data_IF_353911423829
#
_entry.id   IF_353911423829
#
_cell.length_a   1.000
_cell.length_b   1.000
_cell.length_c   1.000
_cell.angle_alpha   90.00
_cell.angle_beta   90.00
_cell.angle_gamma   90.00
#
_symmetry.space_group_name_H-M   'P 1'
#
loop_
_entity.id
_entity.type
_entity.pdbx_description
1 polymer ?
#
# COMPACT_ATOMS: atom_id res chain seq x y z
N UNK A 1 -29.18 -3.50 4.28
CA UNK A 1 -27.88 -3.20 4.99
C UNK A 1 -27.56 -3.47 6.45
N UNK A 2 -26.17 -3.68 6.99
CA UNK A 2 -26.53 -4.11 8.94
C UNK A 2 -25.75 -3.15 9.40
N UNK A 3 -25.69 -2.99 10.38
CA UNK A 3 -25.33 -2.06 11.14
C UNK A 3 -23.48 -2.40 11.15
N UNK A 4 -22.89 -3.05 10.96
CA UNK A 4 -21.77 -3.84 11.23
C UNK A 4 -21.82 -3.19 9.26
N UNK A 5 -22.25 -3.37 8.56
CA UNK A 5 -21.71 -2.69 7.10
C UNK A 5 -21.61 -1.08 7.16
N UNK A 6 -22.22 -0.44 8.08
CA UNK A 6 -22.43 1.16 7.88
C UNK A 6 -21.08 1.68 8.39
N UNK A 7 -20.93 0.81 9.93
CA UNK A 7 -19.44 0.69 10.78
C UNK A 7 -18.25 0.78 9.78
N UNK A 8 -18.42 -0.34 9.20
CA UNK A 8 -16.74 -0.59 8.06
C UNK A 8 -17.06 0.18 7.14
N UNK A 9 -18.16 1.04 6.34
CA UNK A 9 -18.07 2.19 5.60
C UNK A 9 -17.48 3.17 6.22
N UNK A 10 -17.67 3.41 7.42
CA UNK A 10 -17.19 5.22 8.06
C UNK A 10 -16.11 4.49 8.21
N UNK A 11 -15.97 3.32 8.94
CA UNK A 11 -14.21 3.66 9.25
C UNK A 11 -13.05 3.33 7.83
N UNK A 12 -13.54 3.01 6.85
CA UNK A 12 -12.85 2.70 5.53
C UNK A 12 -12.79 4.06 4.80
N UNK A 13 -14.08 5.13 4.90
CA UNK A 13 -14.28 6.20 4.39
C UNK A 13 -13.37 7.24 5.48
N UNK A 14 -12.80 7.00 6.71
CA UNK A 14 -12.03 8.15 7.16
C UNK A 14 -11.25 8.18 6.50
N UNK A 15 -10.94 10.08 6.47
CA UNK A 15 -9.58 10.40 6.09
C UNK A 15 -8.42 10.44 6.79
N UNK A 16 -7.50 10.29 6.36
CA UNK A 16 -5.58 9.89 6.57
C UNK A 16 -5.23 10.67 5.84
N UNK A 17 -4.25 11.86 6.44
CA UNK A 17 -2.91 12.86 6.23
C UNK A 17 -2.00 12.12 5.53
N UNK A 18 -1.38 12.64 4.16
CA UNK A 18 -0.13 11.68 4.20
C UNK A 18 1.21 13.49 4.23
N UNK A 19 2.09 12.65 4.58
CA UNK A 19 3.90 13.62 5.16
C UNK A 19 3.17 14.84 3.98
N UNK A 20 3.02 14.68 2.23
CA UNK A 20 2.77 15.39 1.41
C UNK A 20 1.59 16.57 1.72
N UNK A 21 1.21 16.22 2.28
CA UNK A 21 -0.51 17.12 2.62
C UNK A 21 -1.52 16.51 1.50
N UNK A 22 -1.58 15.49 1.06
CA UNK A 22 -2.63 14.68 0.52
C UNK A 22 -3.11 14.15 1.60
N UNK A 23 -4.63 14.27 1.33
CA UNK A 23 -5.32 13.56 2.06
C UNK A 23 -5.66 12.44 1.15
N UNK A 24 -6.46 11.31 1.79
CA UNK A 24 -6.63 9.57 1.57
C UNK A 24 -7.52 9.05 2.23
N UNK A 25 -8.17 7.81 1.59
CA UNK A 25 -9.54 7.49 3.05
C UNK A 25 -8.44 6.17 3.34
N UNK A 26 -8.65 5.76 4.37
CA UNK A 26 -8.14 5.13 5.24
C UNK A 26 -8.16 3.28 4.29
N UNK A 27 -9.04 3.22 3.47
CA UNK A 27 -9.26 2.11 2.76
C UNK A 27 -8.07 2.10 1.89
N UNK A 28 -8.27 3.37 0.97
CA UNK A 28 -6.67 3.58 0.01
C UNK A 28 -5.14 3.49 0.59
N UNK A 29 -5.80 4.24 1.80
CA UNK A 29 -3.75 4.14 2.21
C UNK A 29 -3.41 2.74 2.70
N UNK A 30 -4.53 1.94 3.02
CA UNK A 30 -3.71 0.29 3.74
C UNK A 30 -3.76 0.04 2.14
N UNK A 31 -4.75 0.00 1.07
CA UNK A 31 -4.19 -0.71 -0.11
C UNK A 31 -2.73 -0.40 -0.75
N UNK A 32 -2.68 1.10 -0.49
CA UNK A 32 -0.91 1.98 -1.00
C UNK A 32 0.23 0.96 -0.55
N UNK A 33 0.16 0.82 1.29
CA UNK A 33 0.70 0.37 1.85
C UNK A 33 1.06 -1.55 1.76
N UNK A 34 -0.30 -2.05 1.30
CA UNK A 34 0.17 -3.66 0.97
C UNK A 34 0.82 -3.65 -0.40
N UNK A 35 0.47 -2.88 -1.39
CA UNK A 35 1.52 -2.85 -3.39
C UNK A 35 2.62 -1.83 -2.41
N UNK A 36 2.89 -1.12 -1.45
CA UNK A 36 4.40 -0.17 -1.94
C UNK A 36 5.00 -1.30 -1.22
N UNK A 37 4.76 -2.50 -0.25
CA UNK A 37 5.46 -3.43 0.65
C UNK A 37 5.87 -4.71 -0.78
N UNK A 38 4.40 -5.36 -1.52
CA UNK A 38 4.80 -5.84 -2.68
C UNK A 38 5.55 -5.40 -3.58
N UNK A 39 5.80 -3.96 -3.89
CA UNK A 39 6.87 -3.64 -5.16
C UNK A 39 8.41 -3.93 -4.20
N UNK A 40 8.50 -3.24 -2.56
CA UNK A 40 9.67 -3.60 -2.28
C UNK A 40 10.68 -4.65 -2.60
N UNK A 41 9.72 -5.96 -1.95
CA UNK A 41 10.01 -7.38 -2.66
C UNK A 41 10.38 -7.15 -3.89
N UNK A 42 9.37 -7.20 -4.85
CA UNK A 42 9.99 -7.00 -6.21
C UNK A 42 11.22 -6.90 -7.17
N UNK A 43 11.44 -5.15 -6.03
CA UNK A 43 12.85 -4.59 -6.75
C UNK A 43 13.58 -5.20 -5.72
N UNK A 44 13.75 -5.76 -4.56
CA UNK A 44 14.95 -7.11 -4.08
C UNK A 44 15.16 -8.36 -4.85
N UNK A 45 14.41 -8.73 -5.49
CA UNK A 45 14.77 -10.12 -6.47
C UNK A 45 15.06 -9.71 -7.61
N UNK A 46 14.49 -8.29 -8.23
CA UNK A 46 15.32 -7.96 -9.13
C UNK A 46 16.59 -7.34 -8.89
N UNK A 47 16.89 -6.69 -7.98
CA UNK A 47 18.18 -6.30 -7.67
C UNK A 47 19.41 -7.30 -7.67
N UNK A 48 18.87 -8.62 -7.05
CA UNK A 48 19.48 -9.61 -6.71
C UNK A 48 19.83 -10.17 -8.16
N UNK A 49 18.99 -9.89 -9.08
CA UNK A 49 18.84 -11.18 -10.34
C UNK A 49 19.77 -9.88 -11.31
N UNK A 50 20.19 -8.90 -11.21
CA UNK A 50 20.70 -7.80 -12.08
C UNK A 50 22.69 -8.07 -11.02
N UNK A 51 22.70 -8.39 -9.63
CA UNK A 51 24.30 -8.85 -9.14
C UNK A 51 24.28 -10.06 -10.43
N UNK A 52 23.60 -11.12 -10.20
CA UNK A 52 23.90 -12.43 -10.52
C UNK A 52 24.01 -12.20 -12.15
N UNK A 53 23.32 -11.34 -12.73
CA UNK A 53 23.69 -11.51 -14.49
C UNK A 53 24.88 -10.31 -14.91
N UNK A 54 25.47 -9.58 -14.09
CA UNK A 54 26.35 -8.26 -14.17
C UNK A 54 27.73 -9.44 -13.76
N UNK A 55 27.61 -9.86 -13.19
CA UNK A 55 28.84 -10.85 -12.72
C UNK A 55 29.42 -12.08 -13.84
N UNK A 56 28.60 -11.93 -14.71
CA UNK A 56 29.35 -12.56 -16.00
C UNK A 56 30.21 -11.81 -16.77
#
# INVERSE_FOLDING_TARGET
>A
MSPASIHNWFKDAKSVELDDGIEVTSKEFKKLQKENQRLKEELEILKAAAVLLGKR
#
